data_IF_531520540325
#
_entry.id   IF_531520540325
#
_cell.length_a   1.000
_cell.length_b   1.000
_cell.length_c   1.000
_cell.angle_alpha   90.00
_cell.angle_beta   90.00
_cell.angle_gamma   90.00
#
_symmetry.space_group_name_H-M   'P 1'
#
loop_
_entity.id
_entity.type
_entity.pdbx_description
1 polymer ?
#
# COMPACT_ATOMS: atom_id res chain seq x y z
N UNK A 1 53.64 39.42 -17.49
CA UNK A 1 52.37 39.24 -17.74
C UNK A 1 51.65 38.29 -17.12
N UNK A 2 52.34 37.09 -16.70
CA UNK A 2 51.61 35.54 -16.25
C UNK A 2 51.06 35.49 -14.94
N UNK A 3 51.30 36.46 -14.02
CA UNK A 3 50.83 36.55 -12.79
C UNK A 3 49.59 37.02 -12.38
N UNK A 4 49.69 37.59 -12.95
CA UNK A 4 47.99 38.58 -12.61
C UNK A 4 46.69 37.95 -13.27
N UNK A 5 47.13 36.78 -14.65
CA UNK A 5 46.20 36.15 -15.25
C UNK A 5 45.53 34.81 -13.93
N UNK A 6 46.89 34.38 -13.36
CA UNK A 6 46.16 33.29 -12.09
C UNK A 6 45.47 33.83 -11.06
N UNK A 7 45.97 35.00 -10.82
CA UNK A 7 45.49 35.56 -9.64
C UNK A 7 43.68 35.63 -9.89
N UNK A 8 43.44 36.12 -10.95
CA UNK A 8 41.97 36.12 -11.23
C UNK A 8 41.15 35.21 -11.69
N UNK A 9 41.90 34.06 -12.01
CA UNK A 9 41.25 32.82 -12.18
C UNK A 9 40.45 31.72 -10.86
N UNK A 10 41.45 32.12 -9.88
CA UNK A 10 41.75 31.24 -8.49
C UNK A 10 40.50 32.00 -7.65
N UNK A 11 39.93 33.59 -8.06
CA UNK A 11 39.15 34.35 -7.28
C UNK A 11 37.86 34.37 -7.79
N UNK A 12 37.94 33.30 -9.18
CA UNK A 12 36.70 33.24 -10.43
C UNK A 12 36.00 31.79 -9.94
N UNK A 13 36.82 30.65 -9.57
CA UNK A 13 36.85 29.16 -8.90
C UNK A 13 36.64 29.61 -7.08
N UNK A 14 37.10 30.42 -6.34
CA UNK A 14 36.42 30.18 -5.14
C UNK A 14 35.32 31.35 -4.92
N UNK A 15 34.91 31.96 -6.08
CA UNK A 15 33.25 32.49 -5.81
C UNK A 15 32.27 31.58 -6.32
N UNK A 16 32.32 30.29 -7.66
CA UNK A 16 31.73 29.33 -7.15
C UNK A 16 31.80 28.48 -6.57
N UNK A 17 32.56 28.69 -5.52
CA UNK A 17 32.07 27.37 -4.32
C UNK A 17 31.10 28.14 -3.03
N UNK A 18 31.09 29.28 -2.90
CA UNK A 18 30.00 29.73 -2.03
C UNK A 18 28.90 30.41 -2.65
N UNK A 19 27.81 29.51 -3.11
CA UNK A 19 26.86 29.31 -3.82
C UNK A 19 26.36 28.53 -4.03
N UNK A 20 26.89 27.02 -3.57
CA UNK A 20 26.08 25.63 -3.68
C UNK A 20 25.87 25.23 -2.26
N UNK A 21 25.98 26.05 -1.00
CA UNK A 21 25.40 25.60 0.41
C UNK A 21 24.77 26.66 0.75
N UNK A 22 23.35 26.73 0.03
CA UNK A 22 22.49 27.10 0.31
C UNK A 22 20.84 27.18 -0.79
N UNK A 23 20.84 25.51 -0.12
CA UNK A 23 19.23 25.64 -0.88
C UNK A 23 18.27 24.62 0.12
N UNK A 24 17.74 25.37 1.04
CA UNK A 24 17.17 24.46 1.70
C UNK A 24 16.38 23.54 1.44
N UNK A 25 15.63 22.33 0.98
CA UNK A 25 15.27 21.77 0.26
C UNK A 25 14.91 20.24 -0.13
N UNK A 26 16.41 19.59 -0.75
CA UNK A 26 17.12 18.43 -1.27
C UNK A 26 16.48 17.80 0.10
N UNK A 27 15.40 17.20 0.46
CA UNK A 27 14.67 16.01 0.73
C UNK A 27 15.38 15.20 -0.12
N UNK A 28 15.85 14.19 -0.14
CA UNK A 28 16.05 12.72 -0.70
C UNK A 28 14.88 11.82 -0.37
N UNK A 29 15.15 11.08 -1.16
CA UNK A 29 14.00 9.89 -0.73
C UNK A 29 14.22 9.32 0.29
N UNK A 30 13.84 10.10 0.93
CA UNK A 30 13.35 9.52 3.12
C UNK A 30 11.97 9.05 2.50
N UNK A 31 12.27 7.65 2.41
CA UNK A 31 10.46 7.17 3.24
C UNK A 31 9.76 7.75 2.95
N UNK A 32 9.36 7.77 2.12
CA UNK A 32 7.95 7.35 1.51
C UNK A 32 7.09 6.09 1.79
N UNK A 33 7.48 5.55 3.30
CA UNK A 33 6.93 4.55 4.08
C UNK A 33 5.10 5.87 4.08
N UNK A 34 4.72 5.90 3.13
CA UNK A 34 3.41 6.60 2.54
C UNK A 34 2.61 6.06 3.55
N UNK A 35 1.71 6.62 5.03
CA UNK A 35 0.83 6.39 5.65
C UNK A 35 -0.69 5.56 4.27
N UNK A 36 -0.37 4.66 4.98
CA UNK A 36 -1.73 3.24 3.89
C UNK A 36 -2.32 3.86 4.78
N UNK A 37 -3.68 4.19 4.79
CA UNK A 37 -4.88 4.34 4.93
C UNK A 37 -5.42 4.66 6.11
N UNK A 38 -4.82 5.69 6.93
CA UNK A 38 -5.76 6.48 7.70
C UNK A 38 -7.16 6.79 7.30
N UNK A 39 -7.75 6.87 5.98
CA UNK A 39 -8.74 7.59 5.09
C UNK A 39 -10.15 7.20 5.09
N UNK A 40 -10.17 5.77 5.52
CA UNK A 40 -11.64 5.15 4.82
C UNK A 40 -12.29 4.70 6.43
N UNK A 41 -11.57 4.03 7.35
CA UNK A 41 -11.93 3.06 8.44
C UNK A 41 -11.61 4.34 9.92
N UNK A 42 -11.32 5.21 9.83
CA UNK A 42 -10.71 6.23 11.11
C UNK A 42 -12.33 6.06 12.00
N UNK A 43 -13.25 5.92 11.08
CA UNK A 43 -14.66 6.65 11.75
C UNK A 43 -15.38 5.64 12.06
N UNK A 44 -15.00 3.86 12.09
CA UNK A 44 -15.67 3.27 12.41
C UNK A 44 -15.40 2.00 13.96
N UNK A 45 -15.68 1.86 14.63
CA UNK A 45 -15.12 0.79 15.31
C UNK A 45 -15.26 -0.42 14.67
N UNK A 46 -14.47 -0.78 13.59
CA UNK A 46 -14.43 -1.97 12.89
C UNK A 46 -13.12 -2.30 13.33
N UNK A 47 -13.05 -3.83 14.18
CA UNK A 47 -12.01 -4.09 14.82
C UNK A 47 -11.60 -5.26 13.92
N UNK A 48 -10.43 -5.53 13.44
CA UNK A 48 -9.74 -6.70 12.44
C UNK A 48 -10.44 -8.04 13.54
N UNK A 49 -11.14 -9.23 13.04
CA UNK A 49 -11.47 -10.26 13.54
C UNK A 49 -10.03 -10.92 14.49
N UNK A 50 -8.91 -10.89 13.82
CA UNK A 50 -7.59 -11.36 14.76
C UNK A 50 -7.94 -10.38 16.04
N UNK A 51 -8.16 -8.97 16.42
CA UNK A 51 -8.00 -8.87 17.34
C UNK A 51 -8.74 -8.86 18.39
N UNK A 52 -10.26 -9.20 18.05
CA UNK A 52 -11.24 -9.91 18.78
C UNK A 52 -10.76 -11.65 19.19
N UNK A 53 -9.78 -12.47 18.70
CA UNK A 53 -9.44 -13.79 19.07
C UNK A 53 -8.46 -13.11 19.90
N UNK A 54 -7.28 -11.97 20.00
CA UNK A 54 -6.63 -11.93 20.69
C UNK A 54 -6.96 -11.18 21.73
N UNK A 55 -8.20 -10.60 22.20
CA UNK A 55 -8.82 -10.01 23.25
C UNK A 55 -10.27 -11.19 23.73
N UNK A 56 -10.57 -12.50 23.21
CA UNK A 56 -11.28 -13.13 23.30
C UNK A 56 -11.67 -13.36 24.99
N UNK A 57 -10.54 -13.55 26.18
CA UNK A 57 -10.87 -13.44 27.63
C UNK A 57 -11.21 -12.16 27.84
N UNK A 58 -11.32 -11.11 27.33
CA UNK A 58 -11.39 -9.38 28.00
C UNK A 58 -13.08 -9.47 27.23
N UNK A 59 -13.44 -9.58 25.72
CA UNK A 59 -14.57 -9.61 25.48
C UNK A 59 -15.65 -10.50 25.90
N UNK A 60 -15.28 -11.62 26.76
CA UNK A 60 -15.90 -12.98 26.61
C UNK A 60 -16.75 -13.86 25.47
N UNK A 61 -15.42 -14.13 24.64
CA UNK A 61 -15.84 -15.20 23.94
C UNK A 61 -16.46 -16.17 24.06
N UNK A 62 -17.42 -16.81 23.64
CA UNK A 62 -17.54 -18.46 23.82
C UNK A 62 -16.61 -19.57 23.00
N UNK A 63 -17.07 -20.41 23.23
CA UNK A 63 -16.11 -21.59 22.10
C UNK A 63 -16.39 -21.26 20.39
N UNK A 64 -17.67 -21.45 20.89
CA UNK A 64 -18.23 -21.36 18.94
C UNK A 64 -18.15 -19.91 18.41
N UNK A 65 -18.15 -18.87 19.23
CA UNK A 65 -17.79 -17.52 19.15
C UNK A 65 -16.62 -17.78 18.24
N UNK A 66 -15.51 -18.07 19.07
CA UNK A 66 -14.17 -18.25 18.66
C UNK A 66 -13.35 -19.04 17.74
N UNK A 67 -14.60 -20.34 17.44
CA UNK A 67 -14.36 -21.24 16.66
C UNK A 67 -14.78 -20.60 14.95
N UNK A 68 -15.68 -20.05 15.12
CA UNK A 68 -16.65 -19.67 14.05
C UNK A 68 -15.61 -18.43 13.10
N UNK A 69 -15.32 -16.95 14.05
CA UNK A 69 -14.26 -16.01 13.93
C UNK A 69 -13.12 -16.79 13.41
N UNK A 70 -12.78 -17.70 14.37
CA UNK A 70 -11.55 -18.72 13.29
C UNK A 70 -11.21 -19.28 12.17
N UNK A 71 -12.58 -19.71 11.45
CA UNK A 71 -12.96 -19.99 10.63
C UNK A 71 -13.15 -19.38 9.44
N UNK A 72 -13.38 -18.20 9.61
CA UNK A 72 -14.20 -17.06 8.74
C UNK A 72 -12.59 -16.23 8.70
N UNK A 73 -11.67 -15.83 9.24
CA UNK A 73 -10.29 -15.82 9.15
C UNK A 73 -10.06 -16.76 8.04
N UNK A 74 -9.60 -18.03 7.97
CA UNK A 74 -9.07 -19.06 7.50
C UNK A 74 -9.09 -18.85 6.11
N UNK A 75 -11.07 -19.22 5.75
CA UNK A 75 -11.38 -19.00 4.80
C UNK A 75 -11.14 -17.19 3.84
N UNK A 76 -11.50 -16.75 4.48
CA UNK A 76 -10.68 -15.17 3.88
C UNK A 76 -9.23 -15.26 3.76
N UNK A 77 -8.59 -15.74 4.54
CA UNK A 77 -6.89 -16.11 3.93
C UNK A 77 -6.74 -16.69 2.93
N UNK A 78 -7.17 -17.84 2.75
CA UNK A 78 -6.94 -18.69 1.90
C UNK A 78 -7.64 -17.91 0.57
N UNK A 79 -8.52 -17.39 0.65
CA UNK A 79 -9.26 -17.04 -0.81
C UNK A 79 -8.23 -15.45 -1.09
N UNK A 80 -7.65 -14.71 -0.08
CA UNK A 80 -7.02 -13.78 -0.81
C UNK A 80 -5.85 -13.76 -0.92
N UNK A 81 -5.13 -15.44 -0.76
CA UNK A 81 -3.95 -15.30 -0.97
C UNK A 81 -4.05 -16.01 -2.67
N UNK A 82 -5.41 -16.81 -3.17
CA UNK A 82 -5.61 -17.24 -4.04
C UNK A 82 -5.96 -16.08 -4.92
N UNK A 83 -7.06 -15.03 -4.34
CA UNK A 83 -6.85 -14.02 -5.45
C UNK A 83 -6.11 -12.76 -5.89
N UNK A 84 -4.63 -12.78 -4.57
CA UNK A 84 -3.61 -12.02 -4.47
C UNK A 84 -2.65 -12.90 -5.81
N UNK A 85 -2.49 -13.94 -6.02
CA UNK A 85 -2.04 -14.43 -7.37
C UNK A 85 -2.59 -14.24 -8.28
N UNK A 86 -3.86 -14.32 -8.58
CA UNK A 86 -4.61 -13.76 -10.11
C UNK A 86 -4.06 -12.46 -10.24
N UNK A 87 -4.47 -11.87 -9.18
CA UNK A 87 -4.10 -9.76 -9.35
C UNK A 87 -2.37 -9.73 -9.75
N UNK A 88 -1.58 -10.89 -9.55
CA UNK A 88 0.27 -10.63 -10.04
C UNK A 88 -0.26 -11.38 -11.08
N UNK A 89 -1.18 -12.36 -11.74
CA UNK A 89 -0.72 -12.67 -13.15
C UNK A 89 -1.29 -11.74 -14.14
N UNK A 90 -1.94 -11.06 -13.60
CA UNK A 90 -2.68 -9.68 -14.57
C UNK A 90 -1.72 -8.64 -14.77
N UNK A 91 -1.22 -8.50 -13.39
CA UNK A 91 -0.24 -7.08 -13.43
C UNK A 91 0.97 -7.84 -14.12
N UNK A 92 1.52 -9.10 -14.33
CA UNK A 92 2.71 -9.37 -15.29
C UNK A 92 2.16 -9.15 -16.77
N UNK A 93 0.96 -9.47 -16.95
CA UNK A 93 0.20 -9.57 -18.31
C UNK A 93 0.04 -7.74 -18.82
N UNK A 94 0.01 -7.07 -17.90
CA UNK A 94 -0.61 -5.48 -18.31
C UNK A 94 1.70 -5.62 -18.44
N UNK A 95 2.07 -5.68 -17.66
CA UNK A 95 3.63 -5.39 -17.83
C UNK A 95 4.14 -5.96 -19.48
N UNK A 96 3.55 -7.07 -19.78
CA UNK A 96 3.66 -7.50 -20.54
C UNK A 96 3.23 -6.65 -21.99
N UNK A 97 1.67 -6.58 -22.08
CA UNK A 97 1.67 -6.14 -22.97
C UNK A 97 2.38 -4.38 -23.14
N UNK A 98 2.79 -3.66 -22.63
CA UNK A 98 3.59 -2.63 -22.44
C UNK A 98 4.76 -2.75 -22.90
N UNK A 99 5.42 -3.46 -22.68
CA UNK A 99 6.52 -4.18 -23.06
C UNK A 99 6.56 -4.14 -24.70
N UNK A 100 5.73 -4.33 -25.13
CA UNK A 100 5.47 -5.21 -26.50
C UNK A 100 6.00 -4.01 -27.59
N UNK A 101 6.46 -4.13 -28.58
CA UNK A 101 7.14 -3.36 -29.74
C UNK A 101 5.79 -2.34 -30.18
N UNK A 102 4.79 -3.07 -30.34
CA UNK A 102 4.01 -1.99 -30.94
C UNK A 102 2.61 -2.61 -29.36
N UNK A 103 2.38 -1.37 -28.96
CA UNK A 103 1.36 -1.17 -27.38
C UNK A 103 -0.08 -0.83 -27.96
N UNK A 104 -0.80 -2.21 -27.10
CA UNK A 104 -2.48 -2.42 -27.46
C UNK A 104 -2.71 -2.12 -26.13
N UNK A 105 -3.40 -0.48 -26.37
CA UNK A 105 -3.43 0.57 -25.28
C UNK A 105 -4.87 -0.15 -24.94
N UNK A 106 -5.98 -0.63 -26.13
CA UNK A 106 -7.20 -1.29 -25.13
C UNK A 106 -7.04 -2.36 -24.55
N UNK A 107 -6.07 -3.34 -24.77
CA UNK A 107 -6.03 -4.52 -23.89
C UNK A 107 -5.06 -3.70 -22.57
N UNK A 108 -4.19 -2.63 -22.30
CA UNK A 108 -4.08 -2.23 -21.51
C UNK A 108 -4.79 -1.41 -20.71
N UNK A 109 -6.15 -1.25 -20.82
CA UNK A 109 -6.90 -0.38 -20.32
C UNK A 109 -7.37 -1.27 -19.68
N UNK A 110 -7.99 -2.25 -20.22
CA UNK A 110 -8.65 -3.23 -20.17
C UNK A 110 -7.85 -3.93 -18.52
N UNK A 111 -7.29 -4.68 -18.49
CA UNK A 111 -6.16 -5.21 -17.56
C UNK A 111 -6.11 -4.19 -16.15
N UNK A 112 -5.95 -2.94 -16.79
CA UNK A 112 -5.45 -2.12 -15.78
C UNK A 112 -7.26 -2.03 -14.97
N UNK A 113 -8.19 -1.40 -15.81
CA UNK A 113 -9.49 -1.37 -14.79
C UNK A 113 -9.88 -2.96 -14.47
N UNK A 114 -9.57 -4.28 -14.63
CA UNK A 114 -9.81 -5.09 -13.86
C UNK A 114 -9.02 -5.35 -12.51
N UNK A 115 -7.53 -4.83 -12.93
CA UNK A 115 -6.80 -4.63 -11.24
C UNK A 115 -7.39 -3.64 -10.33
N UNK A 116 -7.92 -2.52 -11.08
CA UNK A 116 -8.84 -1.66 -10.00
C UNK A 116 -9.66 -2.50 -9.37
N UNK A 117 -10.75 -2.75 -9.78
CA UNK A 117 -11.82 -3.90 -9.79
C UNK A 117 -11.82 -4.63 -8.49
N UNK A 118 -10.34 -5.89 -8.98
CA UNK A 118 -10.18 -6.63 -7.90
C UNK A 118 -9.70 -5.63 -6.57
N UNK A 119 -8.77 -4.83 -6.85
CA UNK A 119 -8.37 -4.15 -5.42
C UNK A 119 -9.83 -3.35 -4.36
N UNK A 120 -10.38 -3.22 -5.14
CA UNK A 120 -11.91 -2.73 -4.76
C UNK A 120 -12.33 -4.13 -3.93
N UNK A 121 -12.53 -5.02 -4.96
CA UNK A 121 -13.22 -6.40 -4.34
C UNK A 121 -12.50 -6.56 -3.26
N UNK A 122 -11.22 -6.93 -2.88
CA UNK A 122 -10.15 -7.59 -1.66
C UNK A 122 -10.57 -6.58 -0.63
N UNK A 123 -10.91 -4.73 -0.53
CA UNK A 123 -11.16 -4.18 0.17
C UNK A 123 -12.35 -4.76 0.60
N UNK A 124 -13.99 -5.24 -0.15
CA UNK A 124 -14.96 -5.19 0.11
C UNK A 124 -15.00 -6.40 0.96
N UNK A 125 -14.32 -7.80 0.82
CA UNK A 125 -14.29 -8.58 0.97
C UNK A 125 -13.55 -8.53 2.69
N UNK A 126 -12.73 -7.96 2.88
CA UNK A 126 -11.88 -7.41 4.25
C UNK A 126 -13.22 -6.61 4.96
N UNK A 127 -14.22 -6.16 4.52
CA UNK A 127 -15.29 -5.26 5.04
C UNK A 127 -16.34 -6.00 5.09
N UNK A 128 -16.97 -7.18 5.29
CA UNK A 128 -17.45 -8.12 5.12
C UNK A 128 -17.13 -8.85 6.15
N UNK A 129 -15.68 -9.66 5.81
CA UNK A 129 -15.23 -10.50 6.68
C UNK A 129 -15.47 -9.52 8.30
N UNK A 130 -14.95 -8.05 8.42
CA UNK A 130 -15.33 -7.16 9.98
C UNK A 130 -16.47 -7.21 10.58
N UNK A 131 -17.78 -7.05 9.31
CA UNK A 131 -19.13 -6.98 9.43
C UNK A 131 -19.68 -8.09 10.55
N UNK A 132 -18.99 -9.36 9.32
CA UNK A 132 -19.67 -10.52 10.03
C UNK A 132 -19.52 -10.93 11.25
N UNK A 133 -17.78 -10.99 11.54
CA UNK A 133 -17.31 -11.35 12.52
C UNK A 133 -17.42 -10.09 13.66
N UNK A 134 -18.21 -9.14 13.58
CA UNK A 134 -18.77 -8.16 14.71
C UNK A 134 -19.90 -8.62 14.94
N UNK A 135 -20.81 -8.96 13.92
CA UNK A 135 -22.34 -9.44 13.97
C UNK A 135 -22.06 -10.89 15.28
N UNK A 136 -21.50 -11.66 15.09
CA UNK A 136 -20.90 -12.50 16.35
C UNK A 136 -20.63 -12.04 17.64
N UNK A 137 -20.49 -10.75 17.62
CA UNK A 137 -20.31 -10.19 19.26
C UNK A 137 -21.42 -9.90 19.78
N UNK A 138 -22.37 -9.46 18.57
CA UNK A 138 -23.64 -9.49 19.34
C UNK A 138 -24.62 -10.41 19.14
N UNK A 139 -25.14 -11.23 20.52
CA UNK A 139 -26.18 -12.07 20.75
C UNK A 139 -26.37 -12.18 21.98
N UNK A 140 -27.55 -11.83 22.57
CA UNK A 140 -28.09 -11.80 23.99
C UNK A 140 -27.54 -10.43 24.88
#
# INVERSE_FOLDING_TARGET
>A
MKKRFFAVSIVLFLSAALFITAQPGFRGPASERGQRGGGFFADRNILPPRLLLQAKEKIGLNADQENKIGAMIETHEQWAIKFGAEMKIKALKLRTTLAAEKINLENAEKLIREQADMRAELQIARLRLQMDAMALLTPE
#
